data_IF_818591441794
#
_entry.id   IF_818591441794
#
_cell.length_a   1.000
_cell.length_b   1.000
_cell.length_c   1.000
_cell.angle_alpha   90.00
_cell.angle_beta   90.00
_cell.angle_gamma   90.00
#
_symmetry.space_group_name_H-M   'P 1'
#
loop_
_entity.id
_entity.type
_entity.pdbx_description
1 polymer ?
#
# COMPACT_ATOMS: atom_id res chain seq x y z
N UNK A 1 -29.76 3.30 -5.73
CA UNK A 1 -29.35 2.24 -4.25
C UNK A 1 -30.49 1.05 -4.47
N UNK A 2 -29.72 0.14 -4.29
CA UNK A 2 -30.36 -1.59 -4.84
C UNK A 2 -30.65 -1.31 -3.39
N UNK A 3 -32.32 -1.84 -3.85
CA UNK A 3 -33.30 -2.44 -2.54
C UNK A 3 -33.36 -3.71 -2.20
N UNK A 4 -32.83 -3.81 -1.24
CA UNK A 4 -32.20 -5.20 -0.32
C UNK A 4 -32.78 -4.94 0.88
N UNK A 5 -33.41 -6.33 1.47
CA UNK A 5 -33.84 -6.06 2.92
C UNK A 5 -33.24 -6.03 4.15
N UNK A 6 -31.81 -6.77 3.71
CA UNK A 6 -31.29 -6.31 4.80
C UNK A 6 -29.40 -6.69 4.48
N UNK A 7 -28.88 -5.79 4.94
CA UNK A 7 -27.44 -5.05 4.78
C UNK A 7 -26.53 -5.55 5.41
N UNK A 8 -25.76 -6.43 5.59
CA UNK A 8 -24.42 -6.96 6.20
C UNK A 8 -22.86 -6.43 5.66
N UNK A 9 -22.14 -6.19 6.93
CA UNK A 9 -21.13 -5.94 6.56
C UNK A 9 -19.85 -6.37 7.46
N UNK A 10 -19.30 -7.33 6.64
CA UNK A 10 -18.42 -7.38 7.26
C UNK A 10 -16.47 -6.82 7.11
N UNK A 11 -16.47 -6.46 8.14
CA UNK A 11 -15.26 -5.51 8.71
C UNK A 11 -14.39 -5.78 8.74
N UNK A 12 -12.78 -6.48 8.77
CA UNK A 12 -11.86 -6.88 8.56
C UNK A 12 -10.60 -5.63 9.20
N UNK A 13 -10.89 -4.90 9.11
CA UNK A 13 -9.88 -3.16 9.08
C UNK A 13 -9.59 -3.58 10.16
N UNK A 14 -8.31 -2.53 10.20
CA UNK A 14 -7.02 -1.94 11.53
C UNK A 14 -7.95 -1.46 12.40
N UNK A 15 -8.16 -1.56 13.96
CA UNK A 15 -9.10 -0.61 14.85
C UNK A 15 -8.87 0.65 15.09
N UNK A 16 -8.02 1.63 14.09
CA UNK A 16 -7.96 2.85 13.65
C UNK A 16 -8.59 3.20 12.64
N UNK A 17 -9.47 3.09 12.60
CA UNK A 17 -10.44 3.82 11.06
C UNK A 17 -10.79 5.05 11.42
N UNK A 18 -10.20 6.01 10.59
CA UNK A 18 -10.47 7.21 11.06
C UNK A 18 -11.80 7.53 11.21
N UNK A 19 -12.52 9.09 11.65
CA UNK A 19 -13.68 9.41 11.86
C UNK A 19 -14.77 9.57 10.71
N UNK A 20 -14.14 9.67 9.75
CA UNK A 20 -14.66 10.06 8.54
C UNK A 20 -14.64 8.74 7.83
N UNK A 21 -13.82 7.65 8.05
CA UNK A 21 -14.14 6.48 7.39
C UNK A 21 -15.16 5.33 8.03
N UNK A 22 -15.49 5.77 9.48
CA UNK A 22 -16.35 4.89 10.07
C UNK A 22 -18.16 5.34 9.36
N UNK A 23 -18.03 7.09 9.82
CA UNK A 23 -19.36 7.39 8.92
C UNK A 23 -19.58 6.88 7.89
N UNK A 24 -18.52 7.12 6.53
CA UNK A 24 -18.84 6.49 5.39
C UNK A 24 -19.33 4.94 5.58
N UNK A 25 -18.63 4.03 6.16
CA UNK A 25 -19.02 2.92 6.66
C UNK A 25 -20.73 2.60 7.15
N UNK A 26 -20.75 3.55 7.80
CA UNK A 26 -21.90 3.46 8.51
C UNK A 26 -23.05 3.96 7.39
N UNK A 27 -22.86 4.99 6.80
CA UNK A 27 -23.68 5.30 5.54
C UNK A 27 -24.07 4.31 4.69
N UNK A 28 -23.32 3.25 4.60
CA UNK A 28 -23.15 2.20 3.63
C UNK A 28 -24.42 0.88 4.35
N UNK A 29 -24.58 1.08 5.53
CA UNK A 29 -25.38 0.57 6.00
C UNK A 29 -26.76 1.15 6.90
N UNK A 30 -26.93 2.78 6.74
CA UNK A 30 -28.07 3.34 6.48
C UNK A 30 -29.01 3.33 5.48
N UNK A 31 -30.21 2.66 5.16
CA UNK A 31 -30.93 3.13 4.40
C UNK A 31 -31.99 3.63 4.38
N UNK A 32 -32.21 4.79 4.29
CA UNK A 32 -33.43 5.95 4.40
C UNK A 32 -34.80 5.05 4.49
N UNK A 33 -34.86 4.70 6.00
CA UNK A 33 -36.11 4.93 6.44
C UNK A 33 -36.50 5.93 5.64
N UNK A 34 -37.75 5.36 4.64
CA UNK A 34 -38.39 6.24 4.21
C UNK A 34 -39.15 7.71 4.79
N UNK A 35 -39.38 8.45 3.99
CA UNK A 35 -40.45 9.69 4.07
C UNK A 35 -40.41 10.45 5.61
N UNK A 36 -40.26 11.91 5.85
CA UNK A 36 -40.92 13.15 4.42
C UNK A 36 -39.96 14.52 4.74
N UNK A 37 -40.54 15.16 3.62
CA UNK A 37 -39.88 16.70 3.67
C UNK A 37 -40.14 17.46 5.01
N UNK A 38 -39.22 18.75 5.41
CA UNK A 38 -39.45 19.46 6.11
C UNK A 38 -38.50 19.93 7.29
N UNK A 39 -37.21 20.74 6.73
CA UNK A 39 -36.62 21.48 7.72
C UNK A 39 -36.33 21.55 8.76
N UNK A 40 -34.78 21.57 9.40
CA UNK A 40 -34.21 21.81 11.08
C UNK A 40 -33.19 21.28 10.77
N UNK A 41 -32.23 21.76 10.50
CA UNK A 41 -30.35 21.46 10.95
C UNK A 41 -30.64 22.10 12.48
N UNK A 42 -29.54 20.73 13.29
CA UNK A 42 -29.01 20.82 14.22
C UNK A 42 -29.45 20.09 15.74
N UNK A 43 -30.79 19.34 16.07
CA UNK A 43 -31.24 18.93 16.71
C UNK A 43 -31.11 17.67 16.98
N UNK A 44 -31.00 16.60 15.83
CA UNK A 44 -31.35 15.14 15.48
C UNK A 44 -30.32 14.50 15.98
N UNK A 45 -28.78 14.83 16.02
CA UNK A 45 -27.65 14.08 16.00
C UNK A 45 -27.91 12.92 17.40
N UNK A 46 -28.11 13.08 18.66
CA UNK A 46 -28.41 12.59 19.39
C UNK A 46 -29.39 11.80 19.59
N UNK A 47 -30.52 11.87 18.50
CA UNK A 47 -31.99 10.97 18.60
C UNK A 47 -31.00 9.27 17.70
N UNK A 48 -30.80 10.28 16.46
CA UNK A 48 -30.06 9.42 15.72
C UNK A 48 -29.25 8.35 16.07
N UNK A 49 -28.32 8.87 17.11
CA UNK A 49 -27.39 8.02 17.75
C UNK A 49 -27.97 6.92 19.02
N UNK A 50 -29.14 7.37 19.57
CA UNK A 50 -30.07 6.12 20.35
C UNK A 50 -30.82 5.00 19.16
N UNK A 51 -31.02 5.56 17.76
CA UNK A 51 -31.08 4.35 16.70
C UNK A 51 -30.09 3.58 16.31
N UNK A 52 -29.20 4.40 16.51
CA UNK A 52 -28.01 3.65 16.14
C UNK A 52 -27.64 2.93 16.70
N UNK A 53 -27.42 2.49 17.88
CA UNK A 53 -27.35 1.66 19.14
C UNK A 53 -28.24 0.29 18.64
N UNK A 54 -28.89 0.21 17.55
CA UNK A 54 -30.00 -0.74 16.72
C UNK A 54 -29.63 -1.74 15.47
N UNK A 55 -28.35 -1.29 15.15
CA UNK A 55 -27.52 -1.63 14.15
C UNK A 55 -26.84 -2.54 15.31
N UNK A 56 -27.04 -3.84 15.14
CA UNK A 56 -26.52 -5.19 15.91
C UNK A 56 -25.30 -5.14 15.64
N UNK A 57 -24.01 -4.65 16.09
CA UNK A 57 -22.57 -5.08 15.61
C UNK A 57 -22.60 -6.84 16.55
N UNK A 58 -22.76 -7.61 15.63
CA UNK A 58 -22.36 -8.79 15.62
C UNK A 58 -21.19 -9.11 15.63
N UNK A 59 -20.33 -8.92 16.73
CA UNK A 59 -18.99 -9.05 16.53
C UNK A 59 -18.93 -10.27 16.73
N UNK A 60 -18.54 -11.14 15.56
CA UNK A 60 -18.49 -12.97 15.59
C UNK A 60 -17.17 -12.97 16.62
N UNK A 61 -17.16 -13.61 17.97
CA UNK A 61 -16.09 -13.95 18.74
C UNK A 61 -15.94 -14.96 17.41
N UNK A 62 -14.86 -14.39 16.60
CA UNK A 62 -13.58 -15.75 15.67
C UNK A 62 -12.43 -15.62 17.13
N UNK A 63 -12.75 -17.20 17.92
CA UNK A 63 -11.66 -17.43 18.88
C UNK A 63 -10.16 -16.84 18.28
N UNK A 64 -9.83 -16.06 18.74
CA UNK A 64 -8.54 -15.30 19.02
C UNK A 64 -7.59 -16.79 18.35
N UNK A 65 -7.31 -16.92 17.34
CA UNK A 65 -6.77 -18.43 16.75
C UNK A 65 -5.11 -17.52 17.86
N UNK A 66 -5.29 -18.92 18.27
CA UNK A 66 -3.77 -19.08 19.53
C UNK A 66 -3.15 -18.07 18.70
N UNK A 67 -2.75 -17.00 19.48
CA UNK A 67 -1.39 -15.96 19.04
C UNK A 67 -0.34 -16.46 18.56
N UNK A 68 -0.21 -17.40 17.54
CA UNK A 68 1.20 -17.42 16.82
C UNK A 68 1.61 -16.00 16.91
N UNK A 69 2.10 -15.44 17.82
CA UNK A 69 3.01 -14.36 17.74
C UNK A 69 4.11 -14.19 16.09
N UNK A 70 3.64 -14.08 15.31
CA UNK A 70 4.53 -13.81 14.23
C UNK A 70 5.67 -13.12 14.48
N UNK A 71 6.85 -13.33 14.33
CA UNK A 71 7.95 -12.45 14.80
C UNK A 71 8.07 -11.65 12.78
N UNK A 72 8.30 -10.72 13.65
CA UNK A 72 8.09 -9.38 12.99
C UNK A 72 10.50 -9.27 12.89
N UNK A 73 10.53 -9.57 11.33
CA UNK A 73 11.99 -8.85 11.00
C UNK A 73 12.12 -7.75 9.93
N UNK A 74 13.16 -6.20 10.91
CA UNK A 74 13.25 -5.74 9.49
C UNK A 74 14.83 -6.13 9.22
N UNK A 75 14.56 -6.10 7.74
CA UNK A 75 15.76 -7.02 7.27
C UNK A 75 16.58 -5.16 6.29
N UNK A 76 17.40 -5.12 6.82
CA UNK A 76 18.33 -3.95 6.04
C UNK A 76 19.28 -4.83 4.90
N UNK A 77 18.80 -3.93 3.80
CA UNK A 77 19.44 -4.35 2.17
C UNK A 77 20.00 -3.32 2.14
N UNK A 78 21.64 -3.92 1.08
CA UNK A 78 22.01 -2.98 0.58
C UNK A 78 21.56 -2.84 -0.59
N UNK A 79 22.02 -1.38 -1.15
CA UNK A 79 20.97 -1.15 -2.94
C UNK A 79 22.81 -1.56 -3.94
N UNK A 80 21.84 -1.80 -4.68
CA UNK A 80 22.51 -2.21 -5.84
C UNK A 80 23.34 -1.20 -6.41
N UNK A 81 24.75 -1.02 -7.33
CA UNK A 81 25.37 -0.29 -7.99
C UNK A 81 24.59 0.61 -9.00
N UNK A 82 23.42 -0.28 -9.86
CA UNK A 82 22.86 0.78 -10.98
C UNK A 82 21.72 1.25 -9.94
N UNK A 83 21.30 0.81 -8.95
CA UNK A 83 20.39 1.48 -8.25
C UNK A 83 21.10 3.03 -7.40
N UNK A 84 22.47 2.88 -6.72
CA UNK A 84 22.61 3.68 -6.46
C UNK A 84 22.91 5.08 -7.61
N UNK A 85 23.45 4.36 -8.32
CA UNK A 85 24.04 5.58 -9.67
C UNK A 85 22.51 6.15 -10.11
N UNK A 86 21.46 5.41 -9.85
CA UNK A 86 20.05 6.10 -10.64
C UNK A 86 19.11 7.32 -9.60
N UNK A 87 19.69 6.81 -8.06
CA UNK A 87 19.62 7.25 -6.92
C UNK A 87 19.83 8.45 -6.66
N UNK A 88 21.30 8.58 -7.15
CA UNK A 88 22.03 9.84 -7.09
C UNK A 88 21.93 10.43 -8.23
N UNK A 89 21.10 9.99 -9.63
CA UNK A 89 21.11 10.99 -10.27
C UNK A 89 19.82 11.95 -10.45
N UNK A 90 18.58 11.05 -9.76
CA UNK A 90 17.50 11.76 -9.08
C UNK A 90 17.28 12.55 -8.36
N UNK A 91 18.47 12.37 -7.16
CA UNK A 91 18.63 13.45 -6.44
C UNK A 91 19.24 14.56 -7.39
N UNK A 92 20.41 14.40 -7.47
CA UNK A 92 21.17 15.95 -8.32
C UNK A 92 20.72 16.36 -9.21
N UNK A 93 19.87 15.76 -10.07
CA UNK A 93 18.54 16.40 -11.09
C UNK A 93 17.79 17.33 -10.70
N UNK A 94 17.29 16.83 -9.23
CA UNK A 94 16.17 17.58 -8.49
C UNK A 94 16.91 18.16 -7.37
N UNK A 95 17.88 18.57 -7.40
CA UNK A 95 19.05 19.15 -6.26
C UNK A 95 18.23 20.87 -5.88
N UNK A 96 17.91 21.18 -6.66
CA UNK A 96 17.39 22.84 -6.26
C UNK A 96 15.95 22.50 -5.59
N UNK A 97 15.07 22.18 -6.42
CA UNK A 97 13.99 21.64 -5.30
C UNK A 97 14.22 20.72 -4.38
N UNK A 98 15.11 20.06 -3.88
CA UNK A 98 15.31 20.00 -2.12
C UNK A 98 15.98 20.85 -1.71
N UNK A 99 16.97 21.81 -2.58
CA UNK A 99 17.23 22.90 -1.59
C UNK A 99 16.00 24.02 -1.06
N UNK A 100 15.42 23.89 -1.66
CA UNK A 100 14.08 25.12 -1.63
C UNK A 100 13.25 24.88 -0.67
N UNK A 101 13.58 26.19 0.61
CA UNK A 101 12.67 25.88 2.04
C UNK A 101 11.76 26.20 2.14
N UNK A 102 10.71 26.16 0.42
CA UNK A 102 9.10 26.67 0.52
C UNK A 102 8.61 25.49 1.00
N UNK A 103 7.73 26.17 2.56
CA UNK A 103 6.48 25.53 2.62
C UNK A 103 5.05 25.11 2.14
N UNK A 104 5.29 25.65 0.40
CA UNK A 104 4.39 25.07 -0.33
C UNK A 104 5.35 24.50 -1.55
N UNK A 105 4.43 23.46 -1.87
CA UNK A 105 5.12 22.23 -2.76
C UNK A 105 3.66 22.55 -4.42
N UNK A 106 3.27 23.59 -4.67
CA UNK A 106 2.35 24.16 -5.15
C UNK A 106 2.25 22.44 -6.79
N UNK A 107 3.10 22.17 -7.22
CA UNK A 107 3.43 21.54 -8.29
C UNK A 107 3.95 19.93 -8.06
N UNK A 108 3.69 19.53 -6.68
CA UNK A 108 3.93 18.41 -6.29
C UNK A 108 5.01 17.78 -6.50
N UNK A 109 6.08 18.65 -6.63
CA UNK A 109 7.50 18.08 -7.19
C UNK A 109 8.42 16.74 -6.20
N UNK A 110 8.12 17.56 -4.61
CA UNK A 110 8.71 16.96 -3.94
C UNK A 110 7.93 15.53 -3.97
N UNK A 111 7.18 14.92 -3.71
CA UNK A 111 5.86 14.20 -4.05
C UNK A 111 6.81 13.18 -5.25
N UNK A 112 6.96 13.41 -6.49
CA UNK A 112 7.48 12.81 -7.43
C UNK A 112 8.57 12.62 -7.32
N UNK A 113 9.67 13.32 -6.90
CA UNK A 113 10.79 12.93 -6.67
C UNK A 113 10.86 11.70 -5.13
N UNK A 114 10.14 11.96 -4.62
CA UNK A 114 9.85 10.67 -3.12
C UNK A 114 9.62 9.62 -4.33
N UNK A 115 8.31 9.77 -5.08
CA UNK A 115 7.92 8.30 -5.94
C UNK A 115 8.91 7.67 -6.68
N UNK A 116 9.51 8.37 -7.42
CA UNK A 116 10.97 8.17 -8.08
C UNK A 116 11.83 7.39 -7.35
N UNK A 117 12.53 8.42 -6.04
CA UNK A 117 13.41 7.40 -5.18
C UNK A 117 12.74 5.67 -4.62
N UNK A 118 11.46 6.19 -4.45
CA UNK A 118 11.00 4.77 -4.42
C UNK A 118 11.05 3.26 -5.13
N UNK A 119 10.26 4.22 -6.47
CA UNK A 119 10.60 2.63 -7.45
C UNK A 119 11.98 2.64 -7.66
N UNK A 120 13.17 3.69 -7.67
CA UNK A 120 14.42 3.13 -7.89
C UNK A 120 14.89 2.23 -6.47
N UNK A 121 14.24 2.19 -5.75
CA UNK A 121 14.67 1.35 -4.49
C UNK A 121 14.28 0.23 -4.40
N UNK A 122 12.75 0.03 -5.15
CA UNK A 122 11.90 -1.06 -5.46
C UNK A 122 12.70 -2.15 -6.56
N UNK A 123 12.88 -1.40 -7.92
CA UNK A 123 13.72 -1.74 -8.37
C UNK A 123 14.05 -0.38 -10.01
N UNK A 124 14.99 -0.83 -10.39
CA UNK A 124 15.85 0.19 -11.16
C UNK A 124 14.62 0.40 -12.86
N UNK A 125 14.26 -1.01 -13.12
CA UNK A 125 13.67 -1.12 -14.15
C UNK A 125 12.22 -0.68 -14.03
N UNK A 126 11.74 -0.59 -12.99
CA UNK A 126 10.67 0.23 -12.83
C UNK A 126 10.38 2.01 -12.77
N UNK A 127 12.12 2.37 -12.32
CA UNK A 127 11.82 3.59 -12.09
C UNK A 127 12.21 4.25 -13.97
N UNK A 128 13.16 3.40 -14.75
CA UNK A 128 14.11 3.31 -16.02
C UNK A 128 13.45 1.96 -16.56
N UNK A 129 12.68 1.58 -17.43
CA UNK A 129 12.47 0.22 -18.31
C UNK A 129 13.40 0.47 -19.33
N UNK A 130 14.20 1.81 -19.86
CA UNK A 130 15.42 1.34 -20.98
C UNK A 130 16.44 0.68 -20.80
N UNK A 131 16.69 0.45 -19.27
CA UNK A 131 17.99 -0.34 -18.36
C UNK A 131 17.59 -1.80 -18.33
N UNK A 132 16.52 -2.39 -18.82
CA UNK A 132 16.24 -3.83 -19.13
C UNK A 132 17.26 -4.35 -20.08
N UNK A 133 17.71 -5.47 -20.27
CA UNK A 133 18.65 -5.71 -21.40
C UNK A 133 17.75 -6.39 -22.30
N UNK A 134 16.62 -5.67 -23.01
CA UNK A 134 15.51 -6.85 -23.44
C UNK A 134 16.24 -6.63 -25.35
N UNK A 135 17.41 -5.74 -25.39
CA UNK A 135 18.04 -6.20 -27.23
C UNK A 135 19.42 -6.95 -27.29
N UNK A 136 19.80 -7.19 -25.83
CA UNK A 136 21.25 -8.08 -25.89
C UNK A 136 21.45 -9.71 -26.52
N UNK A 137 20.34 -10.05 -26.91
CA UNK A 137 20.47 -11.31 -26.89
C UNK A 137 21.01 -12.72 -26.24
N UNK A 138 20.53 -11.95 -24.70
CA UNK A 138 20.65 -12.88 -23.64
C UNK A 138 19.71 -14.21 -23.49
N UNK A 139 20.01 -14.80 -23.29
CA UNK A 139 18.94 -16.26 -22.85
C UNK A 139 18.04 -15.81 -21.59
N UNK A 140 16.76 -16.75 -21.68
CA UNK A 140 15.97 -16.04 -20.35
C UNK A 140 16.41 -15.99 -19.06
N UNK A 141 17.46 -17.00 -18.93
CA UNK A 141 17.91 -17.47 -17.56
C UNK A 141 18.75 -16.50 -17.51
N UNK A 142 19.76 -16.21 -17.97
CA UNK A 142 20.97 -14.45 -18.18
C UNK A 142 19.94 -13.29 -17.84
N UNK A 143 18.88 -13.24 -18.58
CA UNK A 143 17.95 -11.75 -18.64
C UNK A 143 17.39 -11.91 -17.25
N UNK A 144 16.92 -13.23 -16.41
CA UNK A 144 16.47 -12.83 -14.96
C UNK A 144 17.87 -12.63 -13.90
N UNK A 145 19.19 -13.55 -14.33
CA UNK A 145 20.09 -13.08 -13.50
C UNK A 145 20.50 -11.65 -13.45
N UNK A 146 20.61 -11.21 -14.32
CA UNK A 146 20.92 -9.57 -14.76
C UNK A 146 19.96 -9.13 -13.97
N UNK A 147 18.38 -9.27 -14.15
CA UNK A 147 17.43 -8.57 -13.51
C UNK A 147 17.23 -8.83 -11.82
N UNK A 148 17.80 -9.83 -11.52
CA UNK A 148 18.23 -10.11 -9.77
C UNK A 148 19.24 -9.42 -9.73
N UNK A 149 20.14 -9.44 -10.34
CA UNK A 149 21.87 -8.19 -9.87
C UNK A 149 21.47 -7.06 -9.99
N UNK A 150 20.38 -6.41 -10.44
CA UNK A 150 19.86 -5.11 -10.69
C UNK A 150 19.39 -4.44 -9.66
N UNK A 151 19.17 -5.19 -8.65
CA UNK A 151 17.77 -5.24 -7.51
C UNK A 151 18.61 -5.38 -6.06
N UNK A 152 19.39 -4.88 -5.05
CA UNK A 152 19.63 -5.38 -3.89
C UNK A 152 18.80 -6.08 -3.50
N UNK A 153 17.21 -6.03 -3.15
CA UNK A 153 16.16 -6.50 -2.13
C UNK A 153 16.10 -8.07 -3.26
N UNK A 154 16.48 -8.08 -4.44
CA UNK A 154 15.82 -9.35 -5.07
C UNK A 154 17.28 -10.01 -4.81
N UNK A 155 18.53 -9.79 -4.86
CA UNK A 155 19.82 -10.27 -4.67
C UNK A 155 19.37 -11.10 -3.29
N UNK A 156 19.06 -9.94 -1.73
CA UNK A 156 18.73 -10.65 -1.00
C UNK A 156 17.46 -11.92 -1.20
N UNK A 157 16.58 -11.88 -1.46
CA UNK A 157 15.21 -12.50 -1.82
C UNK A 157 16.65 -14.14 -2.35
N UNK A 158 16.82 -13.95 -3.18
CA UNK A 158 17.30 -14.77 -3.97
C UNK A 158 18.11 -15.66 -2.87
N UNK A 159 19.26 -15.45 -2.63
CA UNK A 159 19.28 -16.15 -1.38
C UNK A 159 18.74 -16.37 -0.26
N UNK A 160 17.74 -15.85 -0.28
CA UNK A 160 17.02 -16.41 1.31
C UNK A 160 15.73 -16.98 1.00
N UNK A 161 15.37 -17.20 -0.16
CA UNK A 161 14.61 -18.20 -1.12
C UNK A 161 15.47 -19.61 -1.23
N UNK A 162 16.38 -19.29 -1.47
CA UNK A 162 17.56 -20.41 -1.49
C UNK A 162 17.81 -21.41 -0.55
N UNK A 163 17.98 -20.75 0.96
CA UNK A 163 18.18 -21.11 2.27
C UNK A 163 16.82 -21.85 2.50
N UNK A 164 15.40 -21.06 2.28
CA UNK A 164 14.49 -21.72 2.97
C UNK A 164 13.56 -22.76 2.16
N UNK A 165 14.35 -22.93 0.75
CA UNK A 165 14.03 -24.28 0.08
C UNK A 165 14.80 -25.11 0.66
N UNK A 166 16.13 -25.03 0.63
CA UNK A 166 17.12 -25.89 1.59
C UNK A 166 16.58 -26.42 2.71
N UNK A 167 16.04 -25.51 3.71
CA UNK A 167 15.21 -26.18 4.65
C UNK A 167 13.48 -26.17 4.41
N UNK A 168 13.22 -26.63 3.52
CA UNK A 168 11.49 -26.86 3.23
C UNK A 168 10.49 -26.05 3.87
N UNK A 169 11.08 -24.79 3.61
CA UNK A 169 9.98 -23.90 4.14
C UNK A 169 9.19 -23.30 3.00
N UNK A 170 7.62 -23.26 3.06
CA UNK A 170 7.25 -22.52 1.95
C UNK A 170 6.88 -20.87 2.31
N UNK A 171 7.42 -20.53 1.57
CA UNK A 171 7.42 -18.58 1.58
C UNK A 171 6.22 -18.17 0.68
N UNK A 172 5.86 -17.42 1.46
CA UNK A 172 4.46 -16.48 0.69
C UNK A 172 5.18 -14.87 0.34
N UNK A 173 5.37 -14.10 -0.49
CA UNK A 173 6.24 -12.73 -0.61
C UNK A 173 4.76 -12.06 -1.48
N UNK A 174 4.54 -11.27 -0.96
CA UNK A 174 3.51 -10.01 -0.73
C UNK A 174 4.27 -8.69 -1.36
N UNK A 175 3.41 -8.16 -2.45
CA UNK A 175 4.27 -7.47 -3.18
C UNK A 175 2.93 -5.90 -3.45
N UNK A 176 3.70 -4.88 -3.28
CA UNK A 176 2.39 -3.91 -3.78
C UNK A 176 3.03 -3.37 -5.34
N UNK A 177 2.25 -3.17 -6.09
CA UNK A 177 2.51 -2.79 -7.52
C UNK A 177 2.51 -1.49 -7.27
N UNK A 178 3.56 -0.45 -7.44
CA UNK A 178 3.11 1.24 -7.39
C UNK A 178 2.92 1.52 -8.95
N UNK A 179 1.39 0.90 -9.59
CA UNK A 179 0.97 1.16 -10.74
C UNK A 179 1.49 2.91 -10.97
N UNK A 180 1.80 3.17 -11.98
CA UNK A 180 1.23 4.01 -13.11
C UNK A 180 0.37 4.87 -12.45
N UNK A 181 0.72 6.22 -11.88
CA UNK A 181 -0.16 7.62 -11.94
C UNK A 181 0.07 7.98 -13.14
N UNK A 182 -0.66 8.28 -13.98
CA UNK A 182 -1.18 8.91 -14.99
C UNK A 182 -1.30 10.54 -14.73
#
# INVERSE_FOLDING_TARGET
MLATGVRVLLFNGPMKITSSEYLNLLSLLECKIGVDKTGGLESDFNEHLGKLKRVTKVTAPCSKPESSKFVEYWVPVQISDLQLEQYCATLLTNSTALRTFTKSDPVGTLRDILLSVRKCCDHPYILDPLLQPFNKGLSPAEMLEVGIKASGKLQFLDKMLTEMRLRQHRVVVLFQVMGWSC
#
